data_IF_767638370657
#
_entry.id   IF_767638370657
#
_cell.length_a   1.000
_cell.length_b   1.000
_cell.length_c   1.000
_cell.angle_alpha   90.00
_cell.angle_beta   90.00
_cell.angle_gamma   90.00
#
_symmetry.space_group_name_H-M   'P 1'
#
loop_
_entity.id
_entity.type
_entity.pdbx_description
1 polymer ?
#
# COMPACT_ATOMS: atom_id res chain seq x y z
N UNK A 1 33.45 -38.45 -13.95
CA UNK A 1 34.46 -38.34 -12.96
C UNK A 1 35.45 -37.27 -13.48
N UNK A 2 35.57 -36.15 -12.63
CA UNK A 2 36.19 -34.89 -12.85
C UNK A 2 36.35 -34.15 -11.71
N UNK A 3 37.32 -34.53 -11.11
CA UNK A 3 38.36 -33.68 -9.43
C UNK A 3 38.74 -32.37 -10.44
N UNK A 4 38.40 -31.39 -9.55
CA UNK A 4 38.80 -30.03 -9.22
C UNK A 4 38.59 -29.46 -8.19
N UNK A 5 39.16 -29.79 -6.85
CA UNK A 5 40.54 -28.66 -6.25
C UNK A 5 39.99 -27.77 -5.84
N UNK A 6 39.49 -27.66 -4.27
CA UNK A 6 39.40 -26.81 -3.21
C UNK A 6 40.76 -26.17 -3.25
N UNK A 7 40.73 -24.98 -3.50
CA UNK A 7 41.96 -24.01 -3.04
C UNK A 7 41.57 -22.67 -1.42
N UNK A 8 42.10 -23.34 -0.90
CA UNK A 8 42.12 -22.40 0.48
C UNK A 8 42.65 -21.32 0.34
N UNK A 9 42.36 -20.17 0.78
CA UNK A 9 43.02 -18.81 0.57
C UNK A 9 43.00 -18.30 2.02
N UNK A 10 43.98 -18.90 3.32
CA UNK A 10 43.97 -18.05 4.38
C UNK A 10 44.61 -16.86 3.82
N UNK A 11 44.38 -15.81 4.91
CA UNK A 11 45.58 -14.66 5.41
C UNK A 11 44.65 -13.16 4.91
N UNK A 12 44.29 -12.63 5.71
CA UNK A 12 45.42 -11.51 6.59
C UNK A 12 44.55 -11.16 7.95
N UNK A 13 45.36 -11.24 8.76
CA UNK A 13 45.40 -10.42 10.41
C UNK A 13 45.89 -9.39 10.17
N UNK A 14 44.96 -7.87 10.62
CA UNK A 14 45.31 -6.70 10.57
C UNK A 14 44.73 -6.15 12.47
N UNK A 15 45.33 -6.41 13.32
CA UNK A 15 44.87 -5.96 14.18
C UNK A 15 45.16 -4.30 14.10
N UNK A 16 44.48 -2.92 14.41
CA UNK A 16 44.79 -1.96 14.21
C UNK A 16 44.03 -1.88 15.29
N UNK A 17 44.77 -1.70 16.49
CA UNK A 17 44.44 -1.10 17.73
C UNK A 17 44.61 0.28 17.93
N UNK A 18 43.48 1.20 17.49
CA UNK A 18 43.86 3.03 17.88
C UNK A 18 43.01 3.11 19.72
N UNK A 19 43.91 2.91 20.29
CA UNK A 19 44.04 3.87 21.60
C UNK A 19 43.08 4.97 21.21
N UNK A 20 42.10 6.09 21.38
CA UNK A 20 41.75 6.97 21.97
C UNK A 20 41.47 7.43 22.89
N UNK A 21 41.83 8.42 23.81
CA UNK A 21 42.16 8.95 25.30
C UNK A 21 40.25 8.98 25.58
N UNK A 22 40.35 8.30 27.06
CA UNK A 22 39.18 8.67 27.67
C UNK A 22 38.97 10.33 28.01
N UNK A 23 38.09 10.57 27.13
CA UNK A 23 37.45 12.29 28.15
C UNK A 23 36.09 12.00 28.96
N UNK A 24 36.36 11.44 29.87
CA UNK A 24 35.15 11.45 30.96
C UNK A 24 34.51 12.97 30.50
N UNK A 25 33.64 13.34 30.01
CA UNK A 25 31.93 13.94 30.77
C UNK A 25 31.20 13.53 31.79
N UNK A 26 31.51 13.81 33.10
CA UNK A 26 30.45 13.57 33.69
C UNK A 26 29.97 14.33 33.45
N UNK A 27 28.48 14.26 33.06
CA UNK A 27 27.07 14.56 33.36
C UNK A 27 26.61 14.27 34.70
N UNK A 28 26.23 14.82 35.82
CA UNK A 28 25.65 14.82 37.03
C UNK A 28 24.42 14.41 37.07
N UNK A 29 24.06 14.01 37.50
CA UNK A 29 22.97 13.02 37.63
C UNK A 29 22.52 14.27 38.60
N UNK A 30 21.39 15.06 38.81
CA UNK A 30 20.96 15.88 39.52
C UNK A 30 19.84 14.95 40.14
N UNK A 31 19.79 14.49 41.37
CA UNK A 31 18.58 14.36 42.37
C UNK A 31 17.03 15.22 41.96
N UNK A 32 16.47 14.44 40.98
CA UNK A 32 14.97 15.19 41.29
C UNK A 32 14.06 14.20 42.19
N UNK A 33 14.17 14.17 43.86
CA UNK A 33 13.36 13.95 44.51
C UNK A 33 11.82 14.58 44.10
N UNK A 34 11.16 14.00 43.77
CA UNK A 34 9.69 14.27 43.60
C UNK A 34 8.93 13.40 44.31
N UNK A 35 8.61 13.99 46.04
CA UNK A 35 7.95 13.77 47.25
C UNK A 35 6.46 13.29 46.62
N UNK A 36 6.29 12.24 47.14
CA UNK A 36 4.80 11.74 47.53
C UNK A 36 4.12 12.59 48.08
N UNK A 37 3.09 12.83 47.64
CA UNK A 37 1.56 13.11 48.55
C UNK A 37 0.09 13.06 47.49
N UNK A 38 -0.58 12.32 48.45
CA UNK A 38 -2.05 12.72 48.45
C UNK A 38 -2.75 11.99 47.28
N UNK A 39 -3.15 10.49 47.87
CA UNK A 39 -4.61 10.12 48.00
C UNK A 39 -5.67 11.49 47.81
N UNK A 40 -6.47 11.27 46.29
CA UNK A 40 -7.71 11.62 46.29
C UNK A 40 -8.85 10.95 46.34
N UNK A 41 -9.35 10.02 46.91
CA UNK A 41 -10.73 9.11 46.72
C UNK A 41 -12.15 10.44 46.30
N UNK A 42 -12.55 9.68 45.59
CA UNK A 42 -14.37 10.42 45.06
C UNK A 42 -14.54 10.93 43.67
N UNK A 43 -15.17 10.04 43.18
CA UNK A 43 -16.14 10.53 42.48
C UNK A 43 -16.97 9.99 41.78
N UNK A 44 -18.00 9.03 42.07
CA UNK A 44 -19.02 8.40 41.66
C UNK A 44 -20.33 9.81 40.82
N UNK A 45 -20.35 9.43 39.42
CA UNK A 45 -21.38 10.60 38.84
C UNK A 45 -21.99 9.63 37.24
N UNK A 46 -22.99 9.16 37.74
CA UNK A 46 -23.92 8.70 36.98
C UNK A 46 -24.44 9.83 36.41
N UNK A 47 -24.63 9.30 35.08
CA UNK A 47 -25.54 9.93 34.10
C UNK A 47 -26.12 9.14 33.15
N UNK A 48 -27.65 8.60 33.73
CA UNK A 48 -27.87 7.71 32.58
C UNK A 48 -29.13 9.17 31.96
N UNK A 49 -29.04 8.96 30.75
CA UNK A 49 -30.21 9.41 30.03
C UNK A 49 -29.59 8.66 28.45
N UNK A 50 -30.75 7.50 28.33
CA UNK A 50 -31.96 7.89 27.57
C UNK A 50 -32.49 7.55 25.86
N UNK A 51 -33.14 6.91 25.83
CA UNK A 51 -33.51 6.76 24.29
C UNK A 51 -34.92 7.29 24.05
N UNK A 52 -34.96 7.80 22.91
CA UNK A 52 -36.10 8.67 22.98
C UNK A 52 -35.94 10.08 22.03
N UNK A 53 -36.23 10.08 20.51
CA UNK A 53 -36.56 10.85 19.70
C UNK A 53 -36.56 10.56 18.65
N UNK A 54 -37.99 10.68 18.51
CA UNK A 54 -39.18 10.18 17.73
C UNK A 54 -39.20 11.90 17.21
N UNK A 55 -39.24 12.64 16.60
CA UNK A 55 -39.79 14.19 15.93
C UNK A 55 -39.30 13.72 14.11
N UNK A 56 -40.25 14.44 13.44
CA UNK A 56 -41.70 14.71 13.38
C UNK A 56 -41.67 15.76 12.15
N UNK A 57 -42.26 14.60 11.09
CA UNK A 57 -42.93 15.73 9.39
C UNK A 57 -44.32 15.69 9.62
N UNK A 58 -45.02 16.92 9.51
CA UNK A 58 -46.02 16.82 9.90
C UNK A 58 -46.54 18.06 9.40
N UNK A 59 -47.32 17.61 8.30
CA UNK A 59 -48.75 18.81 7.40
C UNK A 59 -47.25 19.03 6.25
N UNK A 60 -47.94 17.83 4.64
CA UNK A 60 -49.42 18.06 4.24
C UNK A 60 -49.32 18.80 3.35
N UNK A 61 -49.70 18.57 1.68
CA UNK A 61 -51.03 17.59 1.52
C UNK A 61 -50.48 17.93 -0.50
N UNK A 62 -50.33 17.23 -1.16
CA UNK A 62 -51.35 15.96 -1.34
C UNK A 62 -51.87 14.71 -2.55
N UNK A 63 -52.47 14.13 -2.54
CA UNK A 63 -52.99 12.87 -4.04
C UNK A 63 -52.93 12.31 -4.76
N UNK A 64 -52.93 11.21 -4.69
CA UNK A 64 -53.55 9.97 -5.88
C UNK A 64 -51.99 9.43 -5.71
N UNK A 65 -52.77 8.13 -6.44
CA UNK A 65 -53.76 7.14 -6.12
C UNK A 65 -53.44 5.49 -6.44
N UNK A 66 -54.23 4.86 -6.15
CA UNK A 66 -54.14 2.93 -6.16
C UNK A 66 -52.94 2.52 -6.30
N UNK A 67 -52.92 1.36 -5.67
CA UNK A 67 -53.84 0.26 -5.82
C UNK A 67 -53.24 -1.00 -5.88
N UNK A 68 -52.71 -1.75 -5.31
CA UNK A 68 -52.93 -3.44 -5.57
C UNK A 68 -52.46 -4.46 -4.42
N UNK A 69 -53.01 -4.99 -3.61
CA UNK A 69 -52.69 -6.15 -2.64
C UNK A 69 -52.03 -7.41 -3.38
N UNK A 70 -51.76 -8.09 -2.05
CA UNK A 70 -50.69 -9.16 -2.89
C UNK A 70 -49.50 -9.30 -2.26
N UNK A 71 -48.79 -10.11 -1.82
CA UNK A 71 -49.71 -11.10 -0.72
C UNK A 71 -48.04 -11.61 0.03
N UNK A 72 -48.56 -12.02 1.52
CA UNK A 72 -47.74 -12.54 2.39
C UNK A 72 -46.98 -14.10 1.67
N UNK A 73 -45.76 -14.21 1.48
CA UNK A 73 -45.22 -15.69 1.35
C UNK A 73 -44.37 -15.80 2.50
N UNK A 74 -44.34 -16.44 3.32
CA UNK A 74 -43.39 -17.13 4.50
C UNK A 74 -42.74 -18.47 3.88
N UNK A 75 -41.70 -18.65 3.98
CA UNK A 75 -40.61 -19.70 3.89
C UNK A 75 -39.44 -19.72 2.86
N UNK A 76 -38.73 -20.18 4.39
CA UNK A 76 -37.74 -21.33 4.12
C UNK A 76 -36.00 -20.61 3.92
N UNK A 77 -35.56 -20.58 5.29
CA UNK A 77 -34.15 -20.93 5.26
C UNK A 77 -33.55 -22.26 5.00
N UNK A 78 -32.10 -22.08 4.13
CA UNK A 78 -31.33 -23.25 4.01
C UNK A 78 -30.12 -22.38 4.49
N UNK A 79 -29.84 -22.82 5.46
CA UNK A 79 -27.95 -22.30 5.75
C UNK A 79 -27.50 -23.77 4.80
N UNK A 80 -26.55 -22.42 3.53
CA UNK A 80 -25.68 -23.43 3.13
C UNK A 80 -24.20 -22.33 2.91
N UNK A 81 -23.62 -23.39 3.21
CA UNK A 81 -21.67 -22.96 3.17
C UNK A 81 -21.51 -22.49 1.66
N UNK A 82 -21.00 -20.95 2.34
CA UNK A 82 -20.45 -20.00 1.28
C UNK A 82 -19.20 -20.44 0.73
N UNK A 83 -19.72 -21.27 -1.11
CA UNK A 83 -18.07 -21.15 -1.89
C UNK A 83 -18.70 -19.94 -2.49
N UNK A 84 -17.49 -18.75 -3.22
CA UNK A 84 -17.32 -17.72 -4.10
C UNK A 84 -18.01 -17.90 -5.45
N UNK A 85 -19.10 -17.00 -5.98
CA UNK A 85 -19.56 -17.09 -7.09
C UNK A 85 -18.55 -16.02 -8.01
N UNK A 86 -17.32 -16.53 -8.74
CA UNK A 86 -17.08 -16.03 -9.54
C UNK A 86 -17.13 -17.10 -10.78
N UNK A 87 -18.35 -16.84 -11.07
CA UNK A 87 -19.37 -17.43 -12.48
C UNK A 87 -20.31 -16.34 -12.82
N UNK A 88 -19.58 -15.89 -13.94
CA UNK A 88 -20.38 -15.16 -14.35
C UNK A 88 -21.14 -15.93 -15.83
N UNK A 89 -22.30 -15.69 -15.16
CA UNK A 89 -23.60 -16.85 -15.76
C UNK A 89 -24.10 -15.99 -16.67
N UNK A 90 -23.26 -16.21 -18.12
CA UNK A 90 -23.35 -15.45 -19.47
C UNK A 90 -25.25 -15.37 -19.56
N UNK A 91 -26.03 -14.46 -19.84
CA UNK A 91 -27.19 -14.52 -19.85
C UNK A 91 -27.52 -15.00 -21.39
N UNK A 92 -28.37 -15.65 -21.48
CA UNK A 92 -28.67 -17.02 -22.50
C UNK A 92 -29.49 -15.66 -23.67
N UNK A 93 -29.11 -15.77 -24.96
CA UNK A 93 -29.16 -15.87 -25.96
C UNK A 93 -30.29 -14.91 -26.64
N UNK A 94 -30.00 -13.92 -27.75
CA UNK A 94 -31.12 -13.69 -28.64
C UNK A 94 -30.29 -14.24 -29.74
N UNK A 95 -30.78 -15.37 -30.58
CA UNK A 95 -29.92 -15.59 -31.69
C UNK A 95 -29.63 -14.47 -33.34
N UNK A 96 -28.87 -13.24 -32.66
CA UNK A 96 -28.28 -12.21 -33.58
C UNK A 96 -27.49 -12.88 -34.42
N UNK A 97 -27.40 -13.02 -35.78
CA UNK A 97 -25.96 -13.19 -36.56
C UNK A 97 -25.02 -12.33 -36.06
N UNK A 98 -24.22 -12.53 -36.54
CA UNK A 98 -23.09 -11.94 -36.34
C UNK A 98 -23.20 -10.45 -35.91
N UNK A 99 -22.83 -9.54 -34.80
CA UNK A 99 -22.90 -8.22 -35.48
C UNK A 99 -22.14 -7.64 -36.12
N UNK A 100 -22.30 -7.41 -37.11
CA UNK A 100 -21.38 -6.96 -37.53
C UNK A 100 -21.44 -5.22 -37.07
N UNK A 101 -20.44 -4.60 -36.68
CA UNK A 101 -20.05 -3.21 -36.44
C UNK A 101 -19.87 -2.67 -37.58
N UNK A 102 -19.95 -0.90 -37.43
CA UNK A 102 -19.37 0.13 -38.37
C UNK A 102 -18.46 0.81 -37.28
N UNK A 103 -18.80 0.96 -35.78
CA UNK A 103 -18.07 1.71 -34.70
C UNK A 103 -18.42 1.22 -33.58
N UNK A 104 -17.82 1.26 -32.45
CA UNK A 104 -17.99 1.14 -31.05
C UNK A 104 -19.36 1.14 -30.82
N UNK A 105 -19.89 2.10 -31.24
CA UNK A 105 -21.44 2.52 -30.61
C UNK A 105 -22.38 1.37 -31.11
N UNK A 106 -22.10 0.53 -31.97
CA UNK A 106 -23.05 -0.43 -32.72
C UNK A 106 -22.80 -1.78 -31.72
N UNK A 107 -21.97 -2.06 -31.23
CA UNK A 107 -21.88 -3.14 -30.15
C UNK A 107 -22.63 -3.03 -28.86
N UNK A 108 -23.17 -4.28 -28.44
CA UNK A 108 -24.28 -4.20 -27.64
C UNK A 108 -23.25 -4.22 -25.88
N UNK A 109 -23.68 -3.56 -25.25
CA UNK A 109 -23.09 -3.03 -24.43
C UNK A 109 -23.25 -1.88 -24.06
N UNK A 110 -22.61 -0.90 -22.39
CA UNK A 110 -22.32 0.00 -22.35
C UNK A 110 -20.92 0.50 -22.29
N UNK A 111 -20.38 1.61 -22.36
CA UNK A 111 -18.79 1.74 -22.10
C UNK A 111 -19.14 2.38 -21.14
N UNK A 112 -17.67 1.83 -19.70
CA UNK A 112 -17.12 2.11 -18.84
C UNK A 112 -16.05 2.93 -19.37
N UNK A 113 -16.04 3.51 -17.82
CA UNK A 113 -14.37 4.35 -17.54
C UNK A 113 -13.39 3.27 -17.57
N UNK A 114 -13.61 2.23 -17.26
CA UNK A 114 -12.32 0.83 -17.35
C UNK A 114 -12.11 -0.13 -18.35
N UNK A 115 -13.62 0.02 -18.71
CA UNK A 115 -13.69 -0.92 -20.20
C UNK A 115 -14.98 -0.43 -21.32
N UNK A 116 -14.15 -0.39 -22.34
CA UNK A 116 -14.91 0.40 -23.30
C UNK A 116 -15.11 -0.61 -24.82
N UNK A 117 -16.16 -0.84 -25.65
CA UNK A 117 -16.61 -1.53 -26.70
C UNK A 117 -15.81 -1.22 -27.27
N UNK A 118 -15.12 -1.79 -28.61
CA UNK A 118 -14.43 -1.80 -30.02
C UNK A 118 -15.13 -2.48 -30.89
N UNK A 119 -15.12 -1.89 -31.72
CA UNK A 119 -15.32 -2.44 -33.43
C UNK A 119 -13.92 -2.82 -33.59
N UNK A 120 -13.26 -3.90 -34.43
CA UNK A 120 -12.17 -4.20 -35.25
C UNK A 120 -12.48 -5.32 -36.57
N UNK A 121 -12.38 -4.80 -37.72
CA UNK A 121 -12.83 -5.84 -38.70
C UNK A 121 -14.49 -5.97 -38.67
N UNK A 122 -15.12 -5.01 -38.63
CA UNK A 122 -16.35 -5.56 -38.08
C UNK A 122 -17.22 -6.55 -37.36
N UNK A 123 -16.14 -6.62 -36.44
CA UNK A 123 -16.44 -7.60 -34.81
C UNK A 123 -16.65 -6.71 -34.00
N UNK A 124 -17.36 -6.65 -33.22
CA UNK A 124 -17.48 -6.18 -32.06
C UNK A 124 -16.38 -7.22 -30.99
N UNK A 125 -15.92 -5.61 -29.90
CA UNK A 125 -15.03 -6.84 -28.95
C UNK A 125 -14.94 -5.52 -27.70
N UNK A 126 -13.99 -5.38 -26.75
CA UNK A 126 -13.90 -5.30 -25.62
C UNK A 126 -12.56 -4.29 -24.98
N UNK A 127 -12.40 -3.25 -25.05
CA UNK A 127 -10.82 -2.64 -25.29
C UNK A 127 -10.89 -1.80 -23.24
N UNK A 128 -9.53 -2.25 -22.73
CA UNK A 128 -9.55 -2.30 -21.48
C UNK A 128 -8.99 -0.76 -21.64
N UNK A 129 -9.18 0.05 -20.54
CA UNK A 129 -8.29 1.48 -20.14
C UNK A 129 -7.16 0.86 -19.59
N UNK A 130 -6.19 1.97 -19.71
CA UNK A 130 -4.55 1.62 -19.00
C UNK A 130 -4.78 1.79 -17.62
N UNK A 131 -4.18 0.67 -16.84
CA UNK A 131 -3.77 0.67 -15.16
C UNK A 131 -3.82 2.56 -14.56
N UNK A 132 -4.24 2.66 -13.34
CA UNK A 132 -4.23 4.20 -13.09
C UNK A 132 -4.74 5.08 -13.76
N UNK A 133 -5.67 4.55 -15.19
CA UNK A 133 -6.60 5.43 -15.73
C UNK A 133 -7.87 5.97 -14.52
N UNK A 134 -7.64 6.92 -14.37
CA UNK A 134 -9.28 7.73 -13.59
C UNK A 134 -10.26 6.85 -14.44
N UNK A 135 -11.18 6.59 -12.73
CA UNK A 135 -12.43 6.01 -13.19
C UNK A 135 -13.36 6.81 -11.68
N UNK A 136 -14.47 6.42 -11.75
CA UNK A 136 -15.64 6.61 -10.92
C UNK A 136 -16.51 5.91 -10.67
N UNK A 137 -16.60 4.55 -11.54
CA UNK A 137 -17.46 3.72 -11.39
C UNK A 137 -17.62 2.57 -10.20
N UNK A 138 -18.35 2.10 -9.12
CA UNK A 138 -18.35 1.23 -8.44
C UNK A 138 -17.47 1.81 -7.01
N UNK A 139 -17.51 2.99 -6.77
CA UNK A 139 -17.22 3.77 -6.44
C UNK A 139 -15.20 3.82 -5.96
N UNK A 140 -14.63 3.01 -7.03
CA UNK A 140 -13.41 3.38 -7.24
C UNK A 140 -12.24 4.57 -7.72
N UNK A 141 -11.52 4.68 -7.67
CA UNK A 141 -10.59 5.65 -8.39
C UNK A 141 -9.90 5.62 -9.26
N UNK A 142 -9.45 4.13 -9.71
CA UNK A 142 -8.69 4.14 -11.06
C UNK A 142 -8.68 2.82 -11.27
N UNK A 143 -8.53 2.66 -13.12
CA UNK A 143 -8.59 1.13 -13.50
C UNK A 143 -7.58 0.18 -13.60
N UNK A 144 -7.32 -0.63 -13.35
CA UNK A 144 -7.09 -1.82 -12.84
C UNK A 144 -5.93 -2.48 -14.35
N UNK A 145 -6.51 -1.84 -15.24
CA UNK A 145 -5.96 -2.29 -16.79
C UNK A 145 -6.75 -3.82 -16.59
N UNK A 146 -7.65 -4.38 -16.39
CA UNK A 146 -8.49 -5.43 -16.13
C UNK A 146 -9.86 -5.06 -16.46
N UNK A 147 -10.21 -3.75 -16.77
CA UNK A 147 -11.32 -3.24 -16.80
C UNK A 147 -12.18 -3.05 -15.50
N UNK A 148 -11.62 -3.74 -14.73
CA UNK A 148 -12.22 -3.05 -13.43
C UNK A 148 -11.78 -1.67 -12.93
N UNK A 149 -12.54 -0.54 -12.04
CA UNK A 149 -12.40 0.16 -11.64
C UNK A 149 -12.42 0.05 -10.02
N UNK A 150 -11.12 0.05 -9.17
CA UNK A 150 -10.23 -0.47 -7.86
C UNK A 150 -10.00 0.95 -7.00
N UNK A 151 -10.53 1.07 -5.86
CA UNK A 151 -9.49 1.97 -4.95
C UNK A 151 -8.02 2.07 -5.42
N UNK A 152 -7.86 3.28 -5.18
CA UNK A 152 -6.60 3.89 -5.21
C UNK A 152 -5.46 3.24 -4.16
N UNK A 153 -4.32 2.56 -4.30
CA UNK A 153 -3.60 2.01 -3.30
C UNK A 153 -4.08 0.66 -3.35
N UNK A 154 -4.51 -0.37 -4.13
CA UNK A 154 -4.72 -1.64 -4.16
C UNK A 154 -4.24 -2.39 -4.98
N UNK A 155 -2.93 -2.99 -4.28
CA UNK A 155 -2.51 -3.58 -5.15
C UNK A 155 -2.75 -5.28 -5.49
N UNK A 156 -2.57 -6.01 -6.85
CA UNK A 156 -2.84 -7.04 -6.17
C UNK A 156 -1.91 -7.77 -5.47
N UNK A 157 -2.57 -8.85 -5.16
CA UNK A 157 -1.67 -9.88 -4.04
C UNK A 157 -0.39 -10.38 -5.00
N UNK A 158 0.40 -10.23 -4.69
CA UNK A 158 1.99 -11.01 -4.87
C UNK A 158 1.78 -12.44 -4.99
N UNK A 159 2.20 -12.98 -6.15
CA UNK A 159 2.26 -14.19 -6.62
C UNK A 159 3.46 -15.09 -5.08
N UNK A 160 4.08 -14.50 -5.07
CA UNK A 160 5.48 -14.84 -4.18
C UNK A 160 6.12 -16.05 -4.48
N UNK A 161 7.04 -16.57 -4.13
CA UNK A 161 7.94 -17.67 -4.36
C UNK A 161 8.97 -18.13 -3.61
N UNK A 162 10.09 -18.59 -4.10
CA UNK A 162 11.15 -18.75 -3.88
C UNK A 162 11.94 -17.61 -3.31
N UNK A 163 12.29 -17.99 -2.06
CA UNK A 163 13.01 -16.30 -1.29
C UNK A 163 13.54 -15.84 -2.21
N UNK A 164 14.10 -14.66 -2.45
CA UNK A 164 15.52 -14.30 -3.40
C UNK A 164 16.26 -13.82 -2.02
N UNK A 165 18.11 -13.95 -2.69
CA UNK A 165 18.63 -13.59 -2.02
C UNK A 165 18.96 -11.83 -1.49
N UNK A 166 18.50 -11.24 -1.96
CA UNK A 166 18.41 -9.66 -1.71
C UNK A 166 17.24 -9.64 -0.77
N UNK A 167 16.79 -10.56 -0.59
CA UNK A 167 15.68 -10.49 1.14
C UNK A 167 16.26 -10.90 1.98
N UNK A 168 17.07 -10.18 2.41
CA UNK A 168 18.06 -9.72 3.53
C UNK A 168 17.79 -10.37 4.94
N UNK A 169 16.48 -10.11 5.47
CA UNK A 169 15.27 -10.19 6.47
C UNK A 169 14.96 -10.96 6.50
N UNK A 170 14.93 -12.37 5.05
CA UNK A 170 13.87 -13.49 5.16
C UNK A 170 12.82 -13.12 3.91
N UNK A 171 12.06 -14.32 3.78
CA UNK A 171 10.87 -13.91 3.45
C UNK A 171 9.42 -14.65 3.98
N UNK A 172 8.40 -13.99 4.17
CA UNK A 172 7.45 -14.45 4.84
C UNK A 172 5.91 -14.34 3.60
N UNK A 173 5.47 -15.58 3.34
CA UNK A 173 4.64 -15.65 1.94
C UNK A 173 4.79 -14.81 1.04
N UNK A 174 4.48 -14.10 0.81
CA UNK A 174 4.51 -13.01 -0.53
C UNK A 174 5.29 -11.50 -0.50
N UNK A 175 5.50 -12.02 1.07
CA UNK A 175 6.68 -10.28 1.11
C UNK A 175 7.38 -10.11 1.70
N UNK A 176 8.47 -9.67 0.75
CA UNK A 176 10.41 -9.52 0.89
C UNK A 176 10.68 -8.92 2.22
N UNK A 177 11.87 -9.08 2.96
CA UNK A 177 11.88 -8.26 4.29
C UNK A 177 13.30 -7.92 3.73
N UNK A 178 14.04 -6.72 3.42
CA UNK A 178 15.14 -6.43 3.80
C UNK A 178 16.01 -5.77 4.89
N UNK A 179 16.41 -6.19 5.59
CA UNK A 179 16.76 -5.31 6.70
C UNK A 179 18.04 -4.34 7.20
N UNK A 180 18.55 -3.68 7.62
CA UNK A 180 19.71 -2.76 7.77
C UNK A 180 19.45 -2.75 8.99
N UNK A 181 20.06 -3.11 9.95
CA UNK A 181 19.89 -3.07 11.34
C UNK A 181 21.42 -2.63 11.72
N UNK A 182 22.43 -2.57 10.89
CA UNK A 182 23.83 -2.49 11.67
C UNK A 182 24.17 -0.64 10.98
N UNK A 183 24.79 0.37 11.71
CA UNK A 183 25.33 1.15 11.00
C UNK A 183 26.13 1.65 10.13
N UNK A 184 24.79 1.90 9.23
CA UNK A 184 25.57 2.24 7.31
C UNK A 184 25.48 1.12 6.65
N UNK A 185 24.57 -0.60 7.02
CA UNK A 185 25.14 -1.37 6.37
C UNK A 185 24.74 -1.61 5.02
N UNK A 186 23.71 -0.79 4.97
CA UNK A 186 23.31 -0.56 2.94
C UNK A 186 23.64 0.41 2.65
N UNK A 187 24.29 1.33 3.61
CA UNK A 187 24.40 2.57 3.21
C UNK A 187 25.06 2.98 1.32
N UNK A 188 24.91 3.83 0.57
CA UNK A 188 25.25 3.46 -1.24
C UNK A 188 24.51 2.32 -1.38
N UNK A 189 24.24 1.35 -1.38
CA UNK A 189 23.75 0.35 -1.69
C UNK A 189 22.64 0.63 -2.81
N UNK A 190 22.56 -0.23 -3.98
CA UNK A 190 21.36 -0.68 -4.70
C UNK A 190 20.34 -1.60 -4.24
N UNK A 191 19.39 -0.95 -3.17
CA UNK A 191 18.29 -2.22 -2.55
C UNK A 191 17.31 -2.66 -4.21
N UNK A 192 17.19 -3.33 -4.76
CA UNK A 192 16.30 -3.57 -5.57
C UNK A 192 15.50 -5.00 -5.18
N UNK A 193 14.01 -4.24 -4.84
CA UNK A 193 13.21 -5.15 -4.28
C UNK A 193 12.64 -6.21 -5.28
N UNK A 194 12.62 -7.28 -5.07
CA UNK A 194 12.29 -9.03 -6.54
C UNK A 194 11.13 -8.21 -7.30
N UNK A 195 11.17 -8.81 -8.43
CA UNK A 195 9.57 -8.68 -8.90
C UNK A 195 9.09 -10.32 -8.09
N UNK A 196 7.31 -9.64 -8.04
CA UNK A 196 6.41 -10.37 -7.87
C UNK A 196 6.11 -10.88 -6.09
N UNK A 197 6.88 -9.85 -5.50
CA UNK A 197 7.05 -10.27 -3.95
C UNK A 197 6.38 -8.40 -3.42
N UNK A 198 5.57 -8.09 -2.76
CA UNK A 198 5.53 -6.77 -2.05
C UNK A 198 6.96 -7.02 -1.20
N UNK A 199 7.44 -5.51 -1.27
CA UNK A 199 8.71 -5.67 -0.56
C UNK A 199 8.60 -4.34 0.69
N UNK A 200 9.55 -5.09 1.74
CA UNK A 200 9.54 -3.89 2.88
C UNK A 200 10.88 -3.60 3.42
N UNK A 201 11.14 -2.37 3.05
CA UNK A 201 13.04 -1.78 3.49
C UNK A 201 12.17 -1.58 4.74
N UNK A 202 13.39 -1.74 5.43
CA UNK A 202 13.58 -1.63 7.37
C UNK A 202 14.86 -1.20 7.42
N UNK A 203 15.52 0.51 7.56
CA UNK A 203 16.62 0.75 8.37
C UNK A 203 16.42 1.66 9.16
N UNK A 204 17.13 -0.02 10.13
CA UNK A 204 16.75 0.58 11.48
C UNK A 204 18.28 1.08 12.73
N UNK A 205 19.48 0.25 11.52
CA UNK A 205 20.81 1.40 11.62
C UNK A 205 20.88 3.04 11.56
N UNK A 206 21.68 3.43 12.39
CA UNK A 206 22.38 4.80 12.41
C UNK A 206 22.75 5.52 10.49
N UNK A 207 22.40 6.08 9.97
CA UNK A 207 22.55 5.85 8.63
C UNK A 207 22.67 4.74 7.62
N UNK A 208 22.12 3.42 8.53
CA UNK A 208 21.81 1.88 7.30
C UNK A 208 21.77 2.24 6.07
N UNK A 209 20.93 3.35 5.59
CA UNK A 209 20.52 3.48 4.25
C UNK A 209 20.61 4.79 3.63
N UNK A 210 21.74 5.38 4.46
CA UNK A 210 22.51 6.66 3.41
C UNK A 210 22.86 6.98 2.44
N UNK A 211 22.45 7.20 1.75
CA UNK A 211 22.48 7.63 -0.15
C UNK A 211 21.81 6.49 -0.87
N UNK A 212 21.24 5.37 -0.10
CA UNK A 212 20.65 4.27 -0.93
C UNK A 212 19.93 4.38 -2.20
N UNK A 213 19.56 3.96 -3.11
CA UNK A 213 18.63 3.69 -4.34
C UNK A 213 18.18 2.51 -3.82
N UNK A 214 16.65 2.53 -3.57
CA UNK A 214 15.75 1.44 -3.20
C UNK A 214 14.53 1.56 -4.55
N UNK A 215 14.96 0.23 -5.19
CA UNK A 215 14.20 0.67 -6.42
C UNK A 215 12.83 -0.78 -6.04
N UNK A 216 11.87 0.25 -5.79
CA UNK A 216 10.55 -0.91 -5.57
C UNK A 216 10.32 -1.66 -6.75
N UNK A 217 9.38 -2.96 -6.79
CA UNK A 217 9.18 -3.98 -7.90
C UNK A 217 7.91 -3.27 -8.23
N UNK A 218 7.68 -3.68 -9.84
CA UNK A 218 6.58 -3.14 -10.59
C UNK A 218 4.71 -3.82 -9.93
N UNK A 219 4.13 -3.33 -10.07
CA UNK A 219 2.46 -3.61 -9.59
C UNK A 219 2.70 -3.81 -7.97
N UNK A 220 3.17 -4.01 -7.13
CA UNK A 220 3.13 -4.67 -5.82
C UNK A 220 3.58 -3.34 -4.86
N UNK A 221 2.89 -4.04 -3.63
CA UNK A 221 3.26 -2.83 -2.34
C UNK A 221 4.93 -2.87 -1.76
N UNK A 222 5.56 -1.64 -1.56
CA UNK A 222 6.88 -1.31 -1.68
C UNK A 222 6.63 -0.39 0.00
N UNK A 223 7.49 -0.87 0.90
CA UNK A 223 7.25 -0.15 2.31
C UNK A 223 8.49 0.04 2.97
N UNK A 224 8.92 1.63 2.79
CA UNK A 224 10.36 1.72 3.13
C UNK A 224 10.39 2.40 5.08
N UNK A 225 10.73 2.31 5.62
CA UNK A 225 10.56 2.17 7.06
C UNK A 225 11.95 2.80 7.57
N UNK A 226 12.30 3.93 8.07
CA UNK A 226 13.29 4.23 8.61
C UNK A 226 13.47 4.77 9.84
N UNK A 227 13.75 4.02 11.05
CA UNK A 227 13.65 4.31 12.09
C UNK A 227 14.78 4.80 13.88
N UNK A 228 15.84 4.70 12.76
CA UNK A 228 17.43 5.73 13.55
C UNK A 228 17.80 6.39 12.74
N UNK A 229 18.23 7.32 13.93
CA UNK A 229 18.82 8.88 13.29
C UNK A 229 19.66 8.65 11.87
N UNK A 230 19.34 9.40 11.03
CA UNK A 230 19.26 9.82 9.39
C UNK A 230 19.71 8.39 8.60
N UNK A 231 18.42 7.07 9.05
CA UNK A 231 18.82 5.84 8.51
C UNK A 231 18.89 6.15 7.41
N UNK A 232 17.89 7.02 6.78
CA UNK A 232 17.70 7.50 5.34
C UNK A 232 17.73 8.63 4.54
N UNK A 233 18.77 8.76 4.94
CA UNK A 233 19.38 10.36 4.81
C UNK A 233 19.90 10.49 3.43
N UNK A 234 19.22 11.60 2.85
CA UNK A 234 20.11 11.67 1.11
C UNK A 234 19.45 10.26 0.05
N UNK A 235 18.63 9.21 0.69
CA UNK A 235 18.09 8.30 0.03
C UNK A 235 17.20 8.45 -0.88
N UNK A 236 16.96 7.28 -2.34
CA UNK A 236 16.46 7.44 -3.00
C UNK A 236 15.56 6.81 -3.52
N UNK A 237 13.85 6.89 -3.34
CA UNK A 237 13.41 5.89 -2.91
C UNK A 237 12.50 5.54 -4.56
N UNK A 238 12.80 4.59 -5.35
CA UNK A 238 12.31 5.11 -7.02
C UNK A 238 10.74 3.74 -6.78
N UNK A 239 9.88 4.73 -6.56
CA UNK A 239 8.30 3.82 -6.46
C UNK A 239 8.01 3.16 -7.77
N UNK A 240 7.70 1.99 -7.92
CA UNK A 240 7.44 1.91 -9.12
C UNK A 240 6.41 2.38 -9.86
N UNK A 241 5.69 2.20 -11.22
CA UNK A 241 4.62 3.32 -11.91
C UNK A 241 3.37 2.63 -11.24
N UNK A 242 3.18 1.31 -11.66
CA UNK A 242 2.05 1.07 -10.62
C UNK A 242 1.44 0.36 -9.78
N UNK A 243 2.52 0.51 -8.66
CA UNK A 243 2.80 -0.16 -7.17
C UNK A 243 2.45 0.77 -6.06
N UNK A 244 1.85 0.70 -5.52
CA UNK A 244 1.57 1.28 -3.79
C UNK A 244 2.70 1.68 -3.21
N UNK A 245 2.88 2.95 -2.69
CA UNK A 245 4.75 2.90 -2.09
C UNK A 245 4.65 3.67 -0.90
N UNK A 246 4.80 3.27 0.43
CA UNK A 246 5.15 3.85 1.27
C UNK A 246 6.35 4.43 2.02
N UNK A 247 6.79 5.11 2.64
CA UNK A 247 7.94 5.90 3.28
C UNK A 247 7.43 6.21 4.64
N UNK A 248 7.65 5.59 5.89
CA UNK A 248 7.78 5.94 6.97
C UNK A 248 9.07 6.45 7.22
N UNK A 249 9.07 7.78 8.03
CA UNK A 249 10.01 8.73 8.41
C UNK A 249 9.63 9.29 9.70
N UNK A 250 10.68 8.80 11.07
CA UNK A 250 10.46 9.43 12.11
C UNK A 250 10.90 10.98 12.31
N UNK A 251 10.78 12.00 13.11
CA UNK A 251 11.64 12.94 12.93
C UNK A 251 12.77 13.57 12.48
N UNK A 252 13.82 12.70 12.33
CA UNK A 252 14.96 13.13 11.59
C UNK A 252 15.62 11.87 10.47
N UNK A 253 14.64 10.96 10.51
CA UNK A 253 15.74 10.06 9.43
C UNK A 253 15.33 9.97 8.08
N UNK A 254 14.71 10.63 7.74
CA UNK A 254 14.58 11.31 5.97
C UNK A 254 15.16 12.47 5.43
N UNK A 255 15.97 13.12 6.05
CA UNK A 255 16.76 14.45 5.62
C UNK A 255 17.24 14.42 4.33
N UNK A 256 16.26 15.59 3.24
CA UNK A 256 17.16 15.39 2.12
C UNK A 256 16.78 13.75 1.31
N UNK A 257 15.97 13.09 1.52
CA UNK A 257 15.54 12.02 0.74
C UNK A 257 14.66 12.46 -0.05
N UNK A 258 14.60 11.64 -1.15
CA UNK A 258 13.97 11.99 -2.43
C UNK A 258 13.21 10.36 -2.46
N UNK A 259 11.39 11.17 -2.94
CA UNK A 259 10.39 9.64 -3.26
C UNK A 259 10.23 9.99 -5.12
N UNK A 260 10.54 9.05 -5.53
CA UNK A 260 9.69 9.41 -6.96
C UNK A 260 8.79 8.39 -7.05
N UNK A 261 7.06 8.96 -6.67
CA UNK A 261 5.85 8.41 -6.87
C UNK A 261 6.07 8.05 -8.55
N UNK A 262 5.31 6.70 -8.57
CA UNK A 262 4.61 6.23 -10.03
C UNK A 262 3.19 6.83 -10.49
N UNK A 263 2.30 6.29 -10.74
CA UNK A 263 1.14 6.30 -10.85
C UNK A 263 -0.08 5.91 -10.17
N UNK A 264 0.72 5.52 -9.07
CA UNK A 264 -0.24 4.94 -8.17
C UNK A 264 -0.39 5.47 -6.62
N UNK A 265 -0.93 5.44 -5.43
CA UNK A 265 -1.03 5.10 -4.11
C UNK A 265 0.94 5.61 -3.39
N UNK A 266 0.65 6.84 -3.10
CA UNK A 266 2.00 7.58 -3.07
C UNK A 266 1.88 8.34 -1.99
N UNK A 267 2.79 7.56 -0.37
CA UNK A 267 2.58 8.28 0.79
C UNK A 267 3.44 8.21 1.86
N UNK A 268 4.12 9.51 2.24
CA UNK A 268 4.85 9.45 2.51
C UNK A 268 4.81 9.65 4.62
N UNK A 269 4.93 9.66 5.43
CA UNK A 269 4.47 9.69 6.82
C UNK A 269 5.71 10.14 7.38
N UNK A 270 5.71 11.31 8.09
CA UNK A 270 6.87 11.73 8.81
C UNK A 270 6.60 12.41 10.24
N UNK A 271 6.68 11.32 11.29
CA UNK A 271 6.85 12.07 12.65
C UNK A 271 7.25 13.08 13.39
N UNK A 272 6.86 14.70 12.46
CA UNK A 272 7.55 15.95 13.36
C UNK A 272 9.23 16.25 12.77
N UNK A 273 9.60 17.39 12.73
CA UNK A 273 10.79 17.80 12.19
C UNK A 273 11.16 18.99 11.19
N UNK A 274 12.19 18.92 11.30
CA UNK A 274 12.49 20.17 10.27
C UNK A 274 13.20 19.83 8.64
N UNK A 275 13.58 18.68 8.69
CA UNK A 275 13.76 17.87 7.60
C UNK A 275 13.06 16.56 7.00
N UNK A 276 12.23 17.03 5.79
CA UNK A 276 11.45 16.36 5.31
C UNK A 276 11.83 15.56 4.22
N UNK A 277 11.60 14.64 3.73
CA UNK A 277 11.86 13.91 2.31
C UNK A 277 11.29 15.05 1.22
N UNK A 278 11.68 14.87 -0.09
CA UNK A 278 11.32 15.46 -1.12
C UNK A 278 10.30 14.49 -1.91
N UNK A 279 8.93 14.43 -2.18
CA UNK A 279 8.40 13.57 -2.62
C UNK A 279 7.94 14.46 -4.00
N UNK A 280 8.18 13.93 -4.91
CA UNK A 280 7.90 13.82 -6.69
C UNK A 280 6.87 12.71 -6.93
N UNK A 281 5.33 13.40 -7.02
CA UNK A 281 4.03 12.84 -7.09
C UNK A 281 3.87 12.37 -8.55
N UNK A 282 4.32 13.12 -9.49
CA UNK A 282 4.29 12.85 -10.53
C UNK A 282 2.83 12.49 -11.04
N UNK A 283 2.68 11.55 -11.64
CA UNK A 283 0.86 10.90 -11.89
C UNK A 283 0.21 10.21 -10.59
N UNK A 284 0.70 10.03 -10.07
CA UNK A 284 -0.11 9.08 -8.85
C UNK A 284 -1.21 9.83 -8.47
N UNK A 285 -2.26 8.49 -8.12
CA UNK A 285 -3.71 8.75 -8.19
C UNK A 285 -3.52 9.46 -6.75
N UNK A 286 -2.95 9.13 -6.12
CA UNK A 286 -2.84 9.47 -4.74
C UNK A 286 -1.66 10.22 -4.14
N UNK A 287 -1.62 11.13 -4.28
CA UNK A 287 -0.04 11.39 -3.51
C UNK A 287 0.11 12.13 -2.14
N UNK A 288 0.48 11.33 -0.75
CA UNK A 288 0.54 12.17 0.46
C UNK A 288 1.99 12.65 0.68
N UNK A 289 2.27 13.85 0.64
CA UNK A 289 3.42 13.97 1.65
C UNK A 289 3.57 14.77 2.57
N UNK A 290 5.08 14.26 3.48
CA UNK A 290 4.46 14.75 4.93
C UNK A 290 5.45 16.39 4.44
#
# INVERSE_FOLDING_TARGET
MALVSRSALLGFVAAGLFASSAGACLMSFGDFAFSDQLAGSGGQGGVSMGPGGQGGCVFCDGSGGGGAQGGMGSGGSPTGTGGSPTGMGGMGGDGGGPVTCNNPNACPGMDGDCEFRTCENNVCGIGQAAKGTLCNENGGDVCDGMGTCVACGSPPVAPGGACPTECTGGCNANKCFITCDDPSECASANLVCPAGFDCQVTCSGASSCASAIIDCPSLHQCTVVCNAASACASATVNCSADGPCNLGCGNMQCASAVMNCGNDACNATCQGGAAFPTVNCNNACQCNAC
#
